data_IF_109634735784
#
_entry.id   IF_109634735784
#
_cell.length_a   1.000
_cell.length_b   1.000
_cell.length_c   1.000
_cell.angle_alpha   90.00
_cell.angle_beta   90.00
_cell.angle_gamma   90.00
#
_symmetry.space_group_name_H-M   'P 1'
#
loop_
_entity.id
_entity.type
_entity.pdbx_description
1 polymer ?
#
# COMPACT_ATOMS: atom_id res chain seq x y z
N UNK A 1 -1.18 -12.86 -7.12
CA UNK A 1 -2.49 -12.29 -7.91
C UNK A 1 -2.84 -11.82 -6.45
N UNK A 2 -3.23 -12.26 -5.05
CA UNK A 2 -3.67 -11.40 -4.13
C UNK A 2 -3.65 -9.86 -4.03
N UNK A 3 -2.08 -9.77 -3.74
CA UNK A 3 -1.57 -8.36 -3.72
C UNK A 3 -2.52 -7.09 -5.00
N UNK A 4 -2.67 -8.04 -6.36
CA UNK A 4 -2.70 -6.96 -7.08
C UNK A 4 -4.58 -6.93 -7.26
N UNK A 5 -5.16 -7.99 -6.61
CA UNK A 5 -6.58 -7.48 -6.18
C UNK A 5 -6.74 -5.96 -5.00
N UNK A 6 -5.68 -6.63 -3.81
CA UNK A 6 -5.99 -5.70 -2.84
C UNK A 6 -5.38 -3.79 -2.87
N UNK A 7 -4.37 -3.87 -3.74
CA UNK A 7 -4.35 -2.98 -4.35
C UNK A 7 -5.22 -2.03 -5.50
N UNK A 8 -6.19 -2.92 -5.90
CA UNK A 8 -7.60 -2.31 -7.05
C UNK A 8 -6.60 -2.38 -8.41
N UNK A 9 -5.47 -3.00 -8.60
CA UNK A 9 -4.64 -3.17 -10.36
C UNK A 9 -5.57 -4.41 -10.42
N UNK A 10 -6.48 -4.92 -10.26
CA UNK A 10 -7.00 -6.04 -10.68
C UNK A 10 -8.34 -5.94 -10.07
N UNK A 11 -9.37 -6.14 -10.92
CA UNK A 11 -10.86 -5.62 -10.81
C UNK A 11 -11.76 -6.12 -11.58
N UNK A 12 -13.06 -6.26 -11.60
CA UNK A 12 -14.58 -6.30 -12.62
C UNK A 12 -14.47 -5.32 -13.67
N UNK A 13 -13.88 -5.70 -15.26
CA UNK A 13 -13.70 -5.09 -16.32
C UNK A 13 -12.49 -4.97 -16.48
N UNK A 14 -11.28 -5.26 -15.93
CA UNK A 14 -10.08 -5.81 -16.31
C UNK A 14 -9.73 -6.93 -17.26
N UNK A 15 -9.08 -7.19 -18.10
CA UNK A 15 -8.51 -8.39 -18.38
C UNK A 15 -7.05 -8.74 -17.66
N UNK A 16 -6.97 -10.36 -17.09
CA UNK A 16 -5.99 -10.64 -16.66
C UNK A 16 -5.31 -11.69 -17.44
N UNK A 17 -3.78 -11.76 -17.48
CA UNK A 17 -2.70 -13.10 -18.21
C UNK A 17 -2.19 -13.25 -17.28
N UNK A 18 -2.05 -15.18 -16.73
CA UNK A 18 -1.22 -15.58 -16.32
C UNK A 18 -0.11 -16.01 -16.71
N UNK A 19 1.08 -15.29 -16.91
CA UNK A 19 2.32 -16.15 -17.83
C UNK A 19 2.93 -17.02 -16.44
N UNK A 20 2.92 -18.76 -17.28
CA UNK A 20 3.47 -19.64 -16.18
C UNK A 20 2.38 -20.12 -15.13
N UNK A 21 1.00 -20.07 -15.19
CA UNK A 21 -0.19 -20.49 -14.34
C UNK A 21 -0.24 -21.50 -13.61
N UNK A 22 0.32 -22.65 -14.32
CA UNK A 22 0.98 -23.86 -13.30
C UNK A 22 -0.26 -24.79 -13.99
N UNK A 23 -1.33 -25.34 -12.79
CA UNK A 23 -2.36 -25.87 -12.20
C UNK A 23 -3.94 -24.99 -12.46
N UNK A 24 -3.69 -23.64 -12.50
CA UNK A 24 -4.74 -22.09 -13.21
C UNK A 24 -5.52 -22.22 -11.58
N UNK A 25 -4.99 -22.64 -10.30
CA UNK A 25 -5.55 -22.30 -9.20
C UNK A 25 -5.97 -20.85 -9.15
N UNK A 26 -5.28 -19.58 -9.39
CA UNK A 26 -5.42 -18.42 -9.26
C UNK A 26 -6.47 -18.00 -10.41
N UNK A 27 -6.59 -18.54 -11.41
CA UNK A 27 -6.83 -18.03 -12.64
C UNK A 27 -8.65 -18.58 -12.38
N UNK A 28 -8.55 -19.77 -11.91
CA UNK A 28 -9.95 -20.29 -11.19
C UNK A 28 -10.50 -19.00 -10.39
N UNK A 29 -10.16 -18.56 -9.39
CA UNK A 29 -10.56 -17.79 -8.38
C UNK A 29 -11.01 -16.64 -8.71
N UNK A 30 -9.75 -15.91 -10.08
CA UNK A 30 -9.95 -14.38 -10.48
C UNK A 30 -11.96 -14.65 -11.32
N UNK A 31 -11.97 -15.88 -12.01
CA UNK A 31 -13.09 -16.18 -13.35
C UNK A 31 -14.54 -16.52 -12.00
N UNK A 32 -14.02 -16.76 -11.12
CA UNK A 32 -15.58 -17.02 -9.92
C UNK A 32 -15.74 -15.60 -9.23
N UNK A 33 -14.65 -15.16 -9.59
CA UNK A 33 -14.94 -13.60 -9.31
C UNK A 33 -15.30 -12.55 -10.16
N UNK A 34 -15.55 -12.63 -11.38
CA UNK A 34 -16.29 -12.08 -12.64
C UNK A 34 -15.01 -10.94 -13.32
N UNK A 35 -13.59 -11.94 -13.19
CA UNK A 35 -12.46 -10.67 -14.17
C UNK A 35 -12.22 -11.81 -15.20
N UNK A 36 -12.19 -11.45 -16.27
CA UNK A 36 -11.73 -11.65 -17.55
C UNK A 36 -10.17 -12.47 -17.54
N UNK A 37 -10.15 -13.38 -17.06
CA UNK A 37 -8.40 -13.69 -16.88
C UNK A 37 -8.16 -15.53 -18.08
N UNK A 38 -7.19 -15.07 -18.14
CA UNK A 38 -6.41 -16.11 -19.05
C UNK A 38 -4.86 -16.76 -18.58
N UNK A 39 -4.27 -17.95 -19.30
CA UNK A 39 -3.00 -17.79 -18.93
C UNK A 39 -2.30 -19.41 -19.41
N UNK A 40 -1.13 -19.00 -19.61
CA UNK A 40 -0.11 -20.37 -20.25
C UNK A 40 0.97 -20.95 -19.54
N UNK A 41 1.34 -21.96 -19.62
CA UNK A 41 2.04 -22.57 -19.02
C UNK A 41 2.44 -23.77 -19.85
N UNK A 42 4.34 -23.53 -20.31
CA UNK A 42 4.86 -24.34 -20.76
C UNK A 42 4.62 -26.42 -20.71
N UNK A 43 4.16 -26.31 -19.41
CA UNK A 43 3.72 -27.65 -19.49
C UNK A 43 2.55 -28.29 -19.23
N UNK A 44 1.76 -27.42 -18.06
CA UNK A 44 0.20 -27.65 -17.33
C UNK A 44 -0.36 -26.69 -18.79
N UNK A 45 -0.77 -26.14 -19.65
CA UNK A 45 -1.16 -25.22 -20.31
C UNK A 45 -0.46 -24.97 -21.70
N UNK A 46 0.34 -25.81 -22.54
CA UNK A 46 1.15 -25.48 -23.56
C UNK A 46 0.29 -24.99 -24.81
N UNK A 47 -0.67 -25.43 -24.88
CA UNK A 47 -1.78 -25.16 -26.42
C UNK A 47 -2.22 -23.99 -26.12
N UNK A 48 -2.37 -23.01 -25.00
CA UNK A 48 -3.11 -22.14 -24.62
C UNK A 48 -2.48 -21.02 -25.67
N UNK A 49 -3.06 -20.14 -26.21
CA UNK A 49 -2.45 -19.00 -26.59
C UNK A 49 -1.89 -17.59 -25.86
N UNK A 50 -0.45 -17.05 -26.20
CA UNK A 50 -0.26 -16.06 -25.03
C UNK A 50 -0.89 -14.68 -25.74
N UNK A 51 -2.01 -14.04 -25.35
CA UNK A 51 -2.74 -12.73 -25.17
C UNK A 51 -2.40 -11.82 -24.22
N UNK A 52 -2.89 -10.62 -24.84
CA UNK A 52 -2.23 -9.47 -24.32
C UNK A 52 -3.36 -9.12 -23.48
N UNK A 53 -3.45 -8.67 -22.09
CA UNK A 53 -4.21 -8.68 -21.19
C UNK A 53 -3.52 -7.10 -20.29
N UNK A 54 -4.75 -6.68 -19.97
CA UNK A 54 -4.42 -5.09 -18.88
C UNK A 54 -3.36 -5.34 -18.07
N UNK A 55 -3.73 -6.32 -17.27
CA UNK A 55 -2.96 -6.95 -16.07
C UNK A 55 -2.30 -8.43 -16.81
N UNK A 56 -0.62 -8.90 -16.58
CA UNK A 56 0.09 -9.51 -17.08
C UNK A 56 0.65 -10.19 -15.79
N UNK A 57 0.32 -11.53 -15.14
CA UNK A 57 1.46 -11.67 -13.52
C UNK A 57 2.25 -13.00 -14.02
N UNK A 58 3.72 -12.90 -13.50
CA UNK A 58 4.63 -13.89 -14.49
C UNK A 58 5.21 -14.23 -12.19
N UNK A 59 4.57 -14.84 -12.00
CA UNK A 59 4.65 -15.46 -10.45
C UNK A 59 5.54 -16.35 -10.40
N UNK A 60 6.51 -16.44 -9.56
CA UNK A 60 7.48 -17.57 -8.96
C UNK A 60 8.48 -18.12 -10.56
N UNK A 61 7.88 -17.67 -11.84
CA UNK A 61 8.48 -18.79 -13.00
C UNK A 61 10.34 -18.29 -13.09
N UNK A 62 10.41 -16.72 -12.74
CA UNK A 62 11.99 -16.22 -13.09
C UNK A 62 13.02 -17.16 -11.55
N UNK A 63 12.36 -18.07 -10.70
CA UNK A 63 13.09 -19.05 -9.65
C UNK A 63 13.49 -20.07 -10.41
N UNK A 64 12.33 -20.50 -11.70
CA UNK A 64 12.88 -21.86 -11.97
C UNK A 64 13.47 -21.84 -13.11
N UNK A 65 13.67 -20.87 -13.60
CA UNK A 65 14.53 -20.86 -14.87
C UNK A 65 15.92 -20.85 -14.52
N UNK A 66 16.54 -21.45 -14.96
CA UNK A 66 18.53 -22.00 -14.67
C UNK A 66 18.84 -20.88 -15.07
N UNK A 67 18.38 -20.32 -17.07
CA UNK A 67 19.54 -19.52 -17.85
C UNK A 67 19.19 -18.53 -17.42
N UNK A 68 20.21 -17.18 -16.93
CA UNK A 68 19.64 -16.02 -16.72
C UNK A 68 19.63 -15.30 -18.52
N UNK A 69 20.16 -15.70 -19.41
CA UNK A 69 19.54 -15.48 -20.70
C UNK A 69 17.79 -15.14 -20.86
N UNK A 70 17.46 -16.61 -20.52
CA UNK A 70 16.46 -17.58 -20.66
C UNK A 70 14.74 -16.49 -20.11
N UNK A 71 15.61 -16.32 -18.45
CA UNK A 71 15.06 -15.50 -17.33
C UNK A 71 14.51 -13.99 -18.14
N UNK A 72 15.53 -13.32 -19.24
CA UNK A 72 15.60 -11.64 -19.30
C UNK A 72 14.30 -12.05 -20.70
N UNK A 73 14.26 -13.14 -21.69
CA UNK A 73 13.49 -13.18 -22.38
C UNK A 73 12.25 -13.39 -21.83
N UNK A 74 11.89 -14.48 -21.20
CA UNK A 74 10.05 -14.71 -20.23
C UNK A 74 10.13 -13.73 -19.71
N UNK A 75 10.70 -12.52 -18.93
CA UNK A 75 10.46 -11.29 -18.81
C UNK A 75 9.74 -10.16 -19.66
N UNK A 76 10.48 -10.08 -20.77
CA UNK A 76 10.64 -9.43 -22.06
C UNK A 76 9.37 -9.84 -22.43
N UNK A 77 8.83 -11.33 -22.80
CA UNK A 77 8.02 -11.53 -23.15
C UNK A 77 6.42 -11.48 -22.18
N UNK A 78 6.82 -11.88 -21.43
CA UNK A 78 5.15 -11.39 -20.56
C UNK A 78 5.24 -9.68 -20.58
N UNK A 79 6.23 -8.90 -20.38
CA UNK A 79 5.87 -7.54 -20.37
C UNK A 79 5.72 -7.48 -21.99
N UNK A 80 5.94 -8.04 -23.06
CA UNK A 80 5.04 -7.47 -24.03
C UNK A 80 3.19 -7.92 -24.13
N UNK A 81 3.12 -8.47 -23.61
CA UNK A 81 1.69 -9.11 -23.32
C UNK A 81 0.50 -8.08 -22.50
N UNK A 82 1.96 -7.19 -21.47
CA UNK A 82 0.92 -6.15 -20.52
C UNK A 82 0.68 -5.04 -21.35
N UNK A 83 -0.44 -4.65 -21.21
CA UNK A 83 -1.23 -3.46 -21.53
C UNK A 83 -0.97 -2.25 -20.72
N UNK A 84 -1.24 -2.52 -19.22
CA UNK A 84 -1.19 -1.63 -18.68
C UNK A 84 -0.08 -1.89 -17.36
N UNK A 85 -0.37 -2.89 -16.80
CA UNK A 85 0.66 -3.58 -15.53
C UNK A 85 1.32 -4.93 -15.94
N UNK A 86 2.32 -5.31 -16.01
CA UNK A 86 3.08 -6.71 -15.67
C UNK A 86 3.61 -6.50 -13.79
N UNK A 87 3.01 -7.52 -13.29
CA UNK A 87 3.08 -8.19 -11.85
C UNK A 87 4.44 -9.38 -11.93
N UNK A 88 5.66 -9.35 -11.18
CA UNK A 88 6.48 -9.98 -10.73
C UNK A 88 6.33 -10.30 -9.51
N UNK A 89 6.58 -11.63 -9.20
CA UNK A 89 6.52 -12.57 -7.79
C UNK A 89 7.67 -13.07 -7.70
N UNK A 90 8.62 -13.70 -7.05
CA UNK A 90 10.10 -14.29 -6.98
C UNK A 90 10.35 -14.87 -5.79
N UNK A 91 10.43 -15.63 -5.16
CA UNK A 91 11.59 -15.97 -3.74
C UNK A 91 12.57 -15.25 -3.53
N UNK A 92 12.63 -14.70 -2.24
CA UNK A 92 13.46 -13.90 -2.07
C UNK A 92 14.65 -14.89 -1.11
N UNK A 93 15.73 -14.13 -0.58
CA UNK A 93 16.70 -15.16 -0.08
C UNK A 93 16.76 -14.46 1.26
N UNK A 94 16.40 -15.77 2.29
CA UNK A 94 16.60 -15.56 3.71
C UNK A 94 14.97 -15.90 4.27
N UNK A 95 14.12 -15.69 3.20
CA UNK A 95 12.14 -16.33 3.27
C UNK A 95 12.35 -18.03 3.59
N UNK A 96 13.35 -18.97 3.02
CA UNK A 96 13.63 -20.07 3.13
C UNK A 96 14.46 -20.45 2.99
N UNK A 97 14.73 -21.71 4.32
CA UNK A 97 16.18 -22.02 4.91
C UNK A 97 16.43 -22.73 3.41
N UNK A 98 18.10 -22.35 3.21
CA UNK A 98 18.56 -23.11 1.98
C UNK A 98 19.44 -24.11 2.39
N UNK A 99 19.65 -24.29 3.83
CA UNK A 99 20.55 -25.51 4.27
C UNK A 99 19.94 -26.98 3.73
N UNK A 100 20.89 -27.87 3.59
CA UNK A 100 20.87 -29.01 2.08
C UNK A 100 20.96 -28.79 1.00
N UNK A 101 20.50 -27.81 0.40
CA UNK A 101 20.26 -27.32 -1.17
C UNK A 101 21.86 -27.65 -1.48
N UNK A 102 22.03 -27.84 -3.28
CA UNK A 102 23.43 -27.75 -3.52
C UNK A 102 23.58 -26.55 -4.27
N UNK A 103 24.42 -25.91 -4.12
CA UNK A 103 24.23 -24.95 -4.96
C UNK A 103 24.52 -24.79 -6.35
N UNK A 104 24.36 -24.22 -7.53
CA UNK A 104 24.80 -24.26 -8.84
C UNK A 104 24.23 -23.07 -9.56
N UNK A 105 24.97 -22.55 -10.42
CA UNK A 105 24.91 -21.78 -11.29
C UNK A 105 24.61 -20.56 -10.21
N UNK A 106 23.71 -19.74 -10.13
CA UNK A 106 23.65 -18.64 -9.00
C UNK A 106 21.83 -18.90 -8.55
N UNK A 107 21.64 -20.39 -8.40
CA UNK A 107 20.61 -21.02 -7.87
C UNK A 107 21.00 -22.04 -6.67
N UNK A 108 19.98 -22.96 -6.27
CA UNK A 108 20.50 -24.52 -5.94
C UNK A 108 20.07 -25.36 -6.47
N UNK A 109 20.27 -26.86 -6.69
CA UNK A 109 19.31 -27.81 -7.18
C UNK A 109 18.89 -27.59 -5.67
N UNK A 110 17.84 -28.67 -5.94
CA UNK A 110 16.68 -29.22 -4.76
C UNK A 110 17.50 -30.71 -4.83
N UNK A 111 16.68 -31.32 -3.75
CA UNK A 111 16.76 -32.75 -3.59
C UNK A 111 16.44 -33.75 -4.93
N UNK A 112 15.68 -32.96 -5.07
CA UNK A 112 14.84 -34.00 -6.52
C UNK A 112 15.53 -33.15 -8.31
N UNK A 113 16.14 -32.72 -7.92
CA UNK A 113 17.16 -32.26 -9.17
C UNK A 113 16.52 -30.60 -9.54
N UNK A 114 15.75 -30.05 -9.16
CA UNK A 114 15.29 -28.74 -9.42
C UNK A 114 15.83 -27.66 -9.68
N UNK A 115 16.06 -27.17 -10.49
CA UNK A 115 17.08 -25.69 -10.24
C UNK A 115 15.83 -25.11 -9.64
N UNK A 116 16.11 -23.96 -8.61
CA UNK A 116 15.56 -22.68 -7.95
C UNK A 116 16.27 -21.52 -7.46
N UNK A 117 16.21 -20.61 -8.11
CA UNK A 117 16.99 -19.25 -7.88
C UNK A 117 16.17 -18.35 -6.42
N UNK A 118 17.09 -17.85 -5.72
CA UNK A 118 16.67 -16.59 -4.80
C UNK A 118 16.59 -15.40 -4.98
N UNK A 119 16.16 -14.64 -5.21
CA UNK A 119 16.58 -13.32 -5.50
C UNK A 119 16.98 -12.58 -3.69
N UNK A 120 17.39 -11.68 -4.38
CA UNK A 120 17.73 -10.29 -3.23
C UNK A 120 16.67 -9.30 -3.63
N UNK A 121 16.61 -8.44 -3.18
CA UNK A 121 15.41 -7.44 -3.48
C UNK A 121 15.87 -6.46 -4.79
N UNK A 122 17.01 -5.96 -3.98
CA UNK A 122 18.25 -4.87 -5.09
C UNK A 122 18.55 -5.17 -6.39
N UNK A 123 18.75 -7.27 -6.39
CA UNK A 123 18.71 -7.66 -7.58
C UNK A 123 17.84 -7.65 -8.73
N UNK A 124 16.61 -8.54 -7.91
CA UNK A 124 15.50 -8.40 -8.96
C UNK A 124 15.08 -7.09 -9.11
N UNK A 125 15.36 -5.61 -8.54
CA UNK A 125 14.77 -4.55 -8.99
C UNK A 125 15.83 -3.88 -9.77
N UNK A 126 17.29 -4.75 -10.10
CA UNK A 126 18.38 -4.10 -11.16
C UNK A 126 17.83 -4.75 -12.33
N UNK A 127 17.15 -6.30 -12.43
CA UNK A 127 17.11 -7.25 -13.68
C UNK A 127 15.57 -6.54 -14.19
N UNK A 128 14.73 -6.05 -13.53
CA UNK A 128 13.58 -5.66 -13.93
C UNK A 128 13.67 -4.28 -14.73
N UNK A 129 14.47 -3.50 -14.00
CA UNK A 129 14.58 -2.17 -14.38
C UNK A 129 16.27 -2.32 -15.84
N UNK A 130 16.13 -2.70 -15.89
CA UNK A 130 17.37 -3.22 -17.06
C UNK A 130 16.55 -4.16 -18.16
N UNK A 131 15.50 -4.88 -17.85
CA UNK A 131 14.79 -5.29 -19.25
C UNK A 131 13.82 -4.37 -19.48
N UNK A 132 13.20 -4.04 -19.00
CA UNK A 132 12.04 -3.31 -19.13
C UNK A 132 11.78 -1.62 -19.54
N UNK A 133 13.06 -1.11 -18.96
CA UNK A 133 13.49 -0.24 -19.00
C UNK A 133 12.15 1.03 -18.34
N UNK A 134 11.75 0.50 -17.15
CA UNK A 134 10.79 1.48 -16.13
C UNK A 134 11.05 1.30 -15.04
N UNK A 135 11.15 2.03 -13.65
CA UNK A 135 11.19 2.02 -12.95
C UNK A 135 10.20 1.43 -12.00
N UNK A 136 10.80 0.02 -11.57
CA UNK A 136 9.54 -0.98 -11.02
C UNK A 136 9.05 -0.52 -9.05
N UNK A 137 7.73 -0.48 -8.99
CA UNK A 137 7.23 -0.45 -7.62
C UNK A 137 7.27 -1.60 -7.01
N UNK A 138 7.70 -1.87 -6.06
CA UNK A 138 8.01 -2.48 -4.89
C UNK A 138 6.41 -2.83 -4.22
N UNK A 139 5.53 -3.58 -4.56
CA UNK A 139 4.12 -4.08 -3.99
C UNK A 139 4.63 -4.03 -2.50
N UNK A 140 5.93 -5.59 -2.32
CA UNK A 140 6.19 -6.45 -1.35
C UNK A 140 7.44 -6.88 -1.34
N UNK A 141 8.07 -7.50 -0.67
CA UNK A 141 9.56 -8.23 -0.88
C UNK A 141 9.07 -9.57 -1.89
N UNK A 142 9.86 -9.61 -2.79
CA UNK A 142 10.34 -10.39 -3.71
C UNK A 142 9.03 -9.89 -4.66
N UNK A 143 7.83 -8.85 -4.62
CA UNK A 143 6.84 -8.77 -5.71
C UNK A 143 6.65 -7.30 -6.29
N UNK A 144 7.26 -6.72 -7.44
CA UNK A 144 7.08 -5.56 -7.92
C UNK A 144 6.04 -5.27 -9.02
N UNK A 145 5.38 -4.41 -9.30
CA UNK A 145 4.52 -3.94 -10.45
C UNK A 145 5.34 -2.99 -11.49
N UNK A 146 5.47 -3.07 -12.39
CA UNK A 146 5.97 -2.27 -13.51
C UNK A 146 4.58 -1.75 -14.16
N UNK A 147 4.32 -0.21 -14.16
CA UNK A 147 3.72 0.20 -15.14
C UNK A 147 4.12 1.12 -16.45
N UNK A 148 2.80 0.68 -17.28
CA UNK A 148 3.11 1.29 -18.69
C UNK A 148 3.02 2.43 -18.87
N UNK A 149 2.39 3.32 -18.37
CA UNK A 149 2.35 4.82 -18.39
C UNK A 149 2.86 5.67 -17.01
N UNK A 150 3.38 6.46 -17.03
CA UNK A 150 3.96 7.01 -15.77
C UNK A 150 2.98 8.03 -14.86
N UNK A 151 1.69 8.35 -15.59
CA UNK A 151 0.29 8.77 -14.87
C UNK A 151 -0.19 7.78 -14.09
N UNK A 152 -0.22 6.27 -14.30
CA UNK A 152 -1.06 5.42 -13.99
C UNK A 152 -0.26 5.00 -12.60
N UNK A 153 1.21 5.12 -12.85
CA UNK A 153 2.32 4.66 -11.88
C UNK A 153 2.00 6.29 -10.41
N UNK A 154 1.91 7.07 -11.06
CA UNK A 154 1.79 8.26 -10.08
C UNK A 154 0.50 8.26 -9.31
N UNK A 155 -0.49 7.96 -10.00
CA UNK A 155 -2.04 7.72 -9.42
C UNK A 155 -2.06 6.57 -8.22
N UNK A 156 -1.20 5.82 -8.61
CA UNK A 156 -1.20 4.33 -8.46
C UNK A 156 -0.20 4.96 -6.41
N UNK A 157 0.64 5.38 -6.86
CA UNK A 157 1.59 5.84 -5.37
C UNK A 157 0.93 6.61 -4.67
N UNK A 158 -0.56 7.44 -5.33
CA UNK A 158 -0.89 8.46 -4.38
C UNK A 158 -1.69 7.73 -3.41
N UNK A 159 -2.38 6.78 -4.36
CA UNK A 159 -4.15 6.41 -3.79
C UNK A 159 -2.95 5.34 -2.50
N UNK A 160 -1.86 4.60 -2.71
CA UNK A 160 -1.17 3.83 -1.54
C UNK A 160 -1.09 4.92 -0.17
N UNK A 161 -0.49 5.84 -0.63
CA UNK A 161 -0.06 7.10 0.59
C UNK A 161 -1.04 7.32 1.20
N UNK A 162 -2.34 7.67 0.44
CA UNK A 162 -3.74 7.93 0.73
C UNK A 162 -4.69 6.61 1.95
N UNK A 163 -4.23 5.35 1.23
CA UNK A 163 -4.47 4.38 1.94
C UNK A 163 -6.35 4.18 2.00
N UNK A 164 -6.54 2.99 2.32
CA UNK A 164 -8.16 3.28 2.30
C UNK A 164 -9.16 3.81 3.08
N UNK A 165 -8.57 4.69 3.34
CA UNK A 165 -9.35 6.56 3.63
C UNK A 165 -10.68 6.71 3.37
N UNK A 166 -11.11 5.73 2.06
CA UNK A 166 -12.46 5.44 1.93
C UNK A 166 -13.29 5.28 3.14
N UNK A 167 -13.91 6.14 3.75
CA UNK A 167 -15.05 6.12 4.67
C UNK A 167 -15.45 4.70 5.26
N UNK A 168 -15.39 4.79 6.88
CA UNK A 168 -16.28 3.95 7.91
C UNK A 168 -17.75 4.96 8.02
N UNK A 169 -17.39 6.08 7.56
CA UNK A 169 -19.13 7.10 7.51
C UNK A 169 -19.93 6.39 6.43
N UNK A 170 -19.74 5.77 5.40
CA UNK A 170 -20.45 4.92 4.34
C UNK A 170 -21.67 4.28 5.05
N UNK A 171 -21.54 3.82 6.11
CA UNK A 171 -22.32 2.78 6.93
C UNK A 171 -22.79 3.33 8.79
N UNK A 172 -22.97 4.48 8.21
CA UNK A 172 -23.66 5.24 9.73
C UNK A 172 -25.11 5.13 8.92
N UNK A 173 -25.54 3.83 8.63
CA UNK A 173 -27.31 3.81 8.45
C UNK A 173 -28.22 4.69 9.24
N UNK A 174 -28.46 6.32 8.57
CA UNK A 174 -29.40 7.10 9.64
C UNK A 174 -30.62 6.48 9.41
N UNK A 175 -31.57 5.83 10.49
CA UNK A 175 -32.06 5.18 10.32
C UNK A 175 -33.84 6.01 10.11
N UNK A 176 -34.27 5.90 9.26
CA UNK A 176 -35.32 6.52 8.66
C UNK A 176 -36.41 7.08 9.58
N UNK A 177 -36.82 7.96 9.94
CA UNK A 177 -38.17 8.21 10.59
C UNK A 177 -38.94 8.64 9.92
N UNK A 178 -40.11 7.33 10.10
CA UNK A 178 -41.07 7.40 9.01
C UNK A 178 -41.77 8.89 8.77
N UNK A 179 -41.80 9.34 7.78
CA UNK A 179 -42.57 10.44 7.65
C UNK A 179 -43.68 10.12 6.30
N UNK A 180 -44.74 10.66 6.26
CA UNK A 180 -45.74 10.78 5.21
C UNK A 180 -45.35 10.82 4.12
N UNK A 181 -46.06 10.40 2.49
CA UNK A 181 -45.21 11.12 1.24
C UNK A 181 -45.60 12.21 0.97
N UNK A 182 -44.26 13.46 1.12
CA UNK A 182 -44.57 14.28 0.14
C UNK A 182 -43.03 13.67 -0.75
N UNK A 183 -43.73 14.77 -1.96
CA UNK A 183 -42.78 14.86 -2.85
C UNK A 183 -41.36 14.77 -2.70
N UNK A 184 -40.58 13.32 -3.42
CA UNK A 184 -39.48 13.82 -2.42
C UNK A 184 -38.55 15.45 -3.00
N UNK A 185 -38.05 15.50 -1.95
CA UNK A 185 -37.47 17.19 -2.03
C UNK A 185 -35.95 16.95 -3.23
N UNK A 186 -35.26 18.02 -3.77
CA UNK A 186 -34.39 17.95 -4.10
C UNK A 186 -32.83 16.96 -3.71
N UNK A 187 -33.03 16.96 -2.47
CA UNK A 187 -31.81 15.99 -1.36
C UNK A 187 -32.15 14.78 -1.97
N UNK A 188 -33.22 14.50 -1.76
CA UNK A 188 -33.61 12.76 -1.52
C UNK A 188 -33.50 12.11 -3.21
N UNK A 189 -34.33 12.92 -4.65
CA UNK A 189 -34.19 12.90 -5.55
C UNK A 189 -32.31 12.56 -6.23
N UNK A 190 -31.00 13.30 -5.91
CA UNK A 190 -30.15 13.04 -6.39
C UNK A 190 -29.25 12.92 -5.44
N UNK A 191 -29.43 11.84 -4.20
CA UNK A 191 -29.07 11.49 -3.23
C UNK A 191 -27.84 10.60 -3.57
N UNK A 192 -28.05 9.59 -4.52
CA UNK A 192 -26.03 8.96 -4.75
C UNK A 192 -25.81 10.23 -5.20
N UNK A 193 -25.90 11.24 -6.03
CA UNK A 193 -25.03 11.69 -6.76
C UNK A 193 -24.43 13.18 -5.25
N UNK A 194 -25.28 13.34 -4.12
CA UNK A 194 -24.72 13.66 -3.10
C UNK A 194 -23.50 12.96 -2.45
N UNK A 195 -23.80 11.49 -2.17
CA UNK A 195 -23.33 10.89 -1.39
C UNK A 195 -21.39 10.80 -2.53
N UNK A 196 -22.03 10.28 -3.53
CA UNK A 196 -20.70 10.21 -4.43
C UNK A 196 -19.76 11.75 -3.72
N UNK A 197 -19.89 12.49 -4.18
CA UNK A 197 -19.51 13.93 -4.32
C UNK A 197 -18.95 14.36 -2.97
N UNK A 198 -19.81 14.07 -1.95
CA UNK A 198 -19.55 14.18 -0.58
C UNK A 198 -18.02 12.78 -0.17
N UNK A 199 -18.55 12.03 -0.80
CA UNK A 199 -17.08 10.24 -0.50
C UNK A 199 -16.23 11.23 -1.16
N UNK A 200 -16.51 11.83 -2.82
CA UNK A 200 -14.91 12.30 -3.62
C UNK A 200 -14.21 13.66 -2.80
N UNK A 201 -15.32 14.34 -1.93
CA UNK A 201 -14.75 15.36 -1.16
C UNK A 201 -13.93 15.15 0.22
N UNK A 202 -14.24 14.09 0.74
CA UNK A 202 -13.93 13.60 2.05
C UNK A 202 -12.60 12.85 1.86
N UNK A 203 -12.37 12.22 0.11
CA UNK A 203 -11.05 11.64 -0.15
C UNK A 203 -9.92 12.67 -0.56
N UNK A 204 -10.46 13.51 -1.44
CA UNK A 204 -10.19 14.58 -2.19
C UNK A 204 -9.41 15.96 -1.55
N UNK A 205 -10.37 15.99 -0.06
CA UNK A 205 -10.56 17.37 0.33
C UNK A 205 -10.84 18.63 -0.63
N UNK A 206 -11.64 18.24 -2.09
CA UNK A 206 -12.02 19.08 -2.80
C UNK A 206 -13.20 18.79 -3.51
N UNK A 207 -14.07 19.16 -3.99
CA UNK A 207 -15.06 18.92 -4.95
C UNK A 207 -14.82 18.37 -6.12
N UNK A 208 -15.81 17.43 -6.50
CA UNK A 208 -14.88 16.90 -7.92
C UNK A 208 -15.44 17.69 -9.36
N UNK A 209 -15.05 17.42 -10.09
CA UNK A 209 -14.50 17.74 -11.67
C UNK A 209 -15.90 16.90 -12.09
N UNK A 210 -16.28 17.79 -13.13
CA UNK A 210 -17.22 16.82 -14.05
C UNK A 210 -16.52 15.51 -14.40
N UNK A 211 -15.77 15.63 -15.18
CA UNK A 211 -14.75 14.29 -15.83
C UNK A 211 -14.29 13.03 -14.57
N UNK A 212 -14.58 13.73 -13.29
CA UNK A 212 -14.47 13.05 -12.32
C UNK A 212 -15.31 12.21 -11.57
N UNK A 213 -16.33 12.52 -12.39
CA UNK A 213 -17.98 11.56 -11.46
C UNK A 213 -18.54 10.58 -12.44
N UNK A 214 -18.96 9.45 -12.34
CA UNK A 214 -19.32 8.27 -13.08
C UNK A 214 -20.42 9.27 -14.04
N UNK A 215 -20.36 7.93 -15.54
CA UNK A 215 -21.73 8.48 -16.39
C UNK A 215 -22.56 8.06 -15.72
N UNK A 216 -22.89 7.54 -15.15
CA UNK A 216 -24.55 6.59 -14.33
C UNK A 216 -24.91 8.08 -13.70
N UNK A 217 -24.08 8.99 -12.78
CA UNK A 217 -24.63 10.02 -11.94
C UNK A 217 -25.19 11.03 -13.07
N UNK A 218 -24.23 11.57 -14.48
CA UNK A 218 -24.35 12.67 -14.69
C UNK A 218 -26.08 12.29 -15.71
N UNK A 219 -26.21 11.10 -15.78
CA UNK A 219 -27.41 10.49 -16.59
C UNK A 219 -28.28 10.58 -15.71
N UNK A 220 -28.41 10.20 -14.37
CA UNK A 220 -29.05 10.86 -12.85
C UNK A 220 -29.57 12.22 -12.98
N UNK A 221 -28.48 13.29 -13.30
CA UNK A 221 -28.56 14.57 -13.36
C UNK A 221 -29.45 15.28 -14.10
N UNK A 222 -28.84 14.77 -15.08
CA UNK A 222 -29.75 14.79 -16.81
C UNK A 222 -31.45 14.54 -16.69
N UNK A 223 -31.76 13.28 -15.89
CA UNK A 223 -32.69 12.93 -15.72
C UNK A 223 -33.59 13.51 -14.61
N UNK A 224 -33.12 13.98 -13.34
CA UNK A 224 -33.51 14.62 -12.71
C UNK A 224 -33.94 16.31 -12.73
N UNK A 225 -33.18 16.82 -13.86
CA UNK A 225 -33.11 18.16 -14.40
C UNK A 225 -32.59 19.17 -13.63
N UNK A 226 -31.70 18.61 -12.87
CA UNK A 226 -30.73 18.97 -11.81
C UNK A 226 -28.90 19.60 -12.81
N UNK A 227 -28.54 20.86 -12.63
CA UNK A 227 -26.95 21.29 -12.85
C UNK A 227 -26.04 20.59 -12.34
N UNK A 228 -24.82 20.40 -12.89
CA UNK A 228 -23.63 19.69 -12.09
C UNK A 228 -23.71 20.92 -11.08
N UNK A 229 -23.49 21.99 -11.32
CA UNK A 229 -23.33 23.12 -10.13
C UNK A 229 -23.99 23.40 -8.81
N UNK A 230 -25.57 22.95 -9.61
CA UNK A 230 -26.75 22.86 -8.15
C UNK A 230 -26.38 21.51 -7.63
N UNK A 231 -26.21 20.28 -7.87
CA UNK A 231 -26.08 19.36 -7.44
C UNK A 231 -24.52 19.13 -6.25
N UNK A 232 -23.35 20.42 -7.01
CA UNK A 232 -22.27 20.53 -5.83
C UNK A 232 -22.57 21.79 -4.60
N UNK A 233 -23.49 22.20 -5.05
CA UNK A 233 -24.15 23.07 -3.82
C UNK A 233 -24.91 22.71 -3.09
N UNK A 234 -25.87 21.70 -3.16
CA UNK A 234 -26.19 20.72 -2.39
C UNK A 234 -25.72 20.13 -1.75
N UNK A 235 -24.64 19.74 -1.97
CA UNK A 235 -23.64 19.12 -1.36
C UNK A 235 -22.91 19.43 -0.45
N UNK A 236 -22.77 20.75 -0.64
CA UNK A 236 -21.68 22.08 0.33
C UNK A 236 -22.81 22.07 1.26
N UNK A 237 -24.19 22.27 0.77
CA UNK A 237 -25.01 22.78 2.32
C UNK A 237 -25.79 21.84 2.99
N UNK A 238 -25.40 20.21 2.96
CA UNK A 238 -25.86 19.61 3.67
C UNK A 238 -25.29 18.04 3.65
N UNK A 239 -24.63 17.74 2.28
CA UNK A 239 -23.82 16.37 2.25
C UNK A 239 -22.81 16.15 2.80
N UNK A 240 -21.99 17.29 3.41
CA UNK A 240 -21.13 17.27 4.16
C UNK A 240 -20.56 18.30 4.80
N UNK A 241 -20.05 18.30 5.91
CA UNK A 241 -19.74 19.15 6.90
C UNK A 241 -18.75 20.20 6.75
N UNK A 242 -18.66 21.60 6.80
CA UNK A 242 -17.57 21.99 6.43
C UNK A 242 -16.07 21.89 7.34
N UNK A 243 -16.28 21.51 8.22
CA UNK A 243 -15.49 20.53 9.67
C UNK A 243 -15.20 19.59 9.14
N UNK A 244 -15.32 18.91 8.34
CA UNK A 244 -15.29 17.52 8.15
C UNK A 244 -14.45 17.42 5.98
N UNK A 245 -14.94 18.62 5.76
CA UNK A 245 -14.37 18.98 4.64
C UNK A 245 -12.92 19.97 4.91
N UNK A 246 -12.48 20.47 5.69
CA UNK A 246 -11.16 21.35 6.03
C UNK A 246 -10.23 20.28 6.49
N UNK A 247 -10.62 19.29 7.61
CA UNK A 247 -9.46 17.99 7.96
C UNK A 247 -9.63 17.03 6.54
N UNK A 248 -10.68 17.07 5.99
CA UNK A 248 -9.80 16.40 4.56
C UNK A 248 -9.28 17.00 3.70
N UNK A 249 -9.03 18.83 3.77
CA UNK A 249 -8.13 19.59 2.81
C UNK A 249 -7.17 19.20 3.23
N UNK A 250 -6.64 19.60 4.73
CA UNK A 250 -5.51 19.36 5.63
C UNK A 250 -4.69 18.42 5.34
N UNK A 251 -5.45 16.90 5.66
CA UNK A 251 -4.86 15.49 4.91
C UNK A 251 -4.34 15.32 3.67
N UNK A 252 -5.45 15.95 2.76
CA UNK A 252 -4.97 15.91 1.70
C UNK A 252 -3.83 16.53 0.97
N UNK A 253 -3.37 17.50 1.01
CA UNK A 253 -2.50 18.73 1.15
C UNK A 253 -1.18 18.01 1.76
N UNK A 254 -1.14 17.61 2.91
CA UNK A 254 -0.55 16.58 3.65
C UNK A 254 0.07 15.11 2.65
N UNK A 255 -0.45 14.71 2.03
CA UNK A 255 -0.80 13.61 1.94
C UNK A 255 0.18 13.90 0.23
N UNK A 256 -0.44 14.93 -0.22
CA UNK A 256 0.51 15.27 -1.65
C UNK A 256 1.87 15.60 -1.42
N UNK A 257 2.00 16.35 -0.33
CA UNK A 257 3.77 16.60 0.14
C UNK A 257 4.29 15.45 0.64
N UNK A 258 3.99 14.32 1.45
CA UNK A 258 4.18 13.33 1.65
C UNK A 258 4.40 12.28 0.10
N UNK A 259 3.57 12.61 -0.66
CA UNK A 259 4.05 11.84 -2.50
C UNK A 259 5.20 12.93 -2.98
N UNK A 260 5.42 13.66 -2.77
CA UNK A 260 6.09 14.66 -3.59
C UNK A 260 7.85 14.64 -3.08
N UNK A 261 7.71 14.48 -1.50
CA UNK A 261 8.75 14.33 -0.85
C UNK A 261 9.66 12.95 -1.18
N UNK A 262 8.52 11.79 -1.53
CA UNK A 262 9.06 10.60 -1.15
C UNK A 262 9.43 10.55 -3.40
N UNK A 263 8.94 11.53 -4.29
CA UNK A 263 9.08 11.08 -5.27
C UNK A 263 10.62 11.75 -5.50
N UNK A 264 11.05 12.97 -4.43
CA UNK A 264 12.18 13.22 -4.78
C UNK A 264 13.20 12.42 -3.99
N UNK A 265 12.93 12.15 -2.84
CA UNK A 265 14.10 11.15 -2.04
C UNK A 265 14.21 10.11 -2.98
N UNK A 266 13.18 9.37 -4.09
CA UNK A 266 13.46 8.20 -4.93
C UNK A 266 14.12 8.32 -5.87
N UNK A 267 14.49 9.94 -6.32
CA UNK A 267 14.77 9.81 -7.70
C UNK A 267 13.69 9.77 -8.90
N UNK A 268 12.70 9.63 -8.26
CA UNK A 268 11.41 9.26 -9.50
C UNK A 268 11.20 9.87 -11.19
N UNK A 269 11.39 9.00 -12.05
CA UNK A 269 11.79 9.71 -13.11
C UNK A 269 10.30 9.78 -13.76
N UNK A 270 9.04 9.46 -13.12
CA UNK A 270 7.39 9.73 -13.58
C UNK A 270 7.37 10.66 -12.46
N UNK A 271 8.11 11.74 -11.71
CA UNK A 271 7.48 12.60 -10.68
C UNK A 271 6.74 13.75 -11.41
N UNK A 272 7.25 14.03 -13.18
CA UNK A 272 6.73 15.38 -13.26
C UNK A 272 5.72 15.07 -14.69
N UNK A 273 5.32 13.51 -14.46
CA UNK A 273 4.18 13.15 -15.69
C UNK A 273 2.81 13.15 -14.19
N UNK A 274 1.97 13.80 -14.28
CA UNK A 274 1.37 13.86 -13.19
C UNK A 274 -0.39 13.22 -13.90
N UNK A 275 -1.16 12.70 -13.35
CA UNK A 275 -2.45 12.66 -14.00
C UNK A 275 -3.50 13.87 -13.96
N UNK A 276 -4.63 13.79 -14.73
CA UNK A 276 -5.22 14.90 -14.66
C UNK A 276 -5.67 15.19 -13.46
N UNK A 277 -6.68 14.38 -12.86
CA UNK A 277 -6.70 14.51 -11.11
C UNK A 277 -5.78 14.76 -10.44
N UNK A 278 -4.68 14.81 -10.16
CA UNK A 278 -3.49 14.86 -9.75
C UNK A 278 -3.02 16.74 -9.63
N UNK A 279 -3.13 17.10 -11.32
CA UNK A 279 -2.95 18.10 -11.51
C UNK A 279 -4.15 19.15 -10.66
N UNK A 280 -5.45 18.94 -10.74
CA UNK A 280 -6.49 19.25 -10.55
C UNK A 280 -6.28 19.35 -8.41
N UNK A 281 -5.84 18.00 -8.12
CA UNK A 281 -5.50 18.46 -6.68
C UNK A 281 -4.28 19.64 -6.48
N UNK A 282 -3.24 19.69 -7.19
CA UNK A 282 -2.16 20.14 -6.75
C UNK A 282 -2.81 22.02 -7.03
N UNK A 283 -3.49 22.25 -7.78
CA UNK A 283 -4.00 23.32 -8.08
C UNK A 283 -5.08 24.09 -7.16
N UNK A 284 -5.73 23.20 -6.61
CA UNK A 284 -6.67 23.38 -5.56
C UNK A 284 -5.94 23.44 -4.25
N UNK A 285 -5.54 22.61 -3.92
CA UNK A 285 -4.45 22.59 -2.46
C UNK A 285 -2.97 23.75 -2.59
N UNK A 286 -2.26 24.04 -3.69
CA UNK A 286 -1.04 25.26 -3.49
C UNK A 286 -1.24 25.84 -4.29
N UNK A 287 -1.92 26.23 -5.39
CA UNK A 287 -2.31 27.27 -6.04
C UNK A 287 -1.63 26.19 -8.04
N UNK A 288 -0.32 26.33 -7.35
CA UNK A 288 0.68 26.40 -9.07
C UNK A 288 1.54 25.19 -8.68
N UNK A 289 2.03 24.21 -9.56
CA UNK A 289 2.94 22.68 -9.44
C UNK A 289 3.92 23.83 -9.21
N UNK A 290 4.84 24.79 -8.96
CA UNK A 290 5.74 26.01 -8.59
C UNK A 290 5.99 25.54 -6.88
N UNK A 291 4.50 26.20 -6.53
CA UNK A 291 4.23 25.81 -5.11
C UNK A 291 4.18 25.08 -4.37
N UNK A 292 3.55 24.25 -5.12
CA UNK A 292 3.98 22.93 -4.47
C UNK A 292 4.94 21.89 -4.30
N UNK A 293 6.27 22.45 -5.47
CA UNK A 293 7.19 21.86 -5.34
C UNK A 293 8.00 22.49 -4.45
N UNK A 294 7.80 24.08 -4.12
CA UNK A 294 8.46 24.70 -3.30
C UNK A 294 8.38 24.13 -1.44
N UNK A 295 7.16 24.20 -1.54
CA UNK A 295 6.27 23.59 -0.12
C UNK A 295 7.05 22.08 0.25
N UNK A 296 7.21 21.63 -0.83
CA UNK A 296 7.46 20.08 -0.67
C UNK A 296 9.35 19.59 -0.36
N UNK A 297 9.93 20.90 -0.89
CA UNK A 297 11.23 21.21 -0.12
C UNK A 297 11.23 21.60 0.89
N UNK A 298 10.55 22.27 1.40
CA UNK A 298 10.67 22.62 2.69
C UNK A 298 10.18 21.78 3.50
N UNK A 299 8.93 21.24 3.44
CA UNK A 299 8.41 19.74 4.05
C UNK A 299 10.20 18.63 3.98
N UNK A 300 10.82 18.50 3.27
CA UNK A 300 11.83 17.48 3.23
C UNK A 300 12.89 18.04 3.93
N UNK A 301 13.24 19.70 3.89
CA UNK A 301 14.11 20.00 5.36
C UNK A 301 13.52 19.57 6.94
N UNK A 302 12.62 19.55 6.81
CA UNK A 302 11.59 19.41 8.23
C UNK A 302 12.02 17.88 8.20
N UNK A 303 12.24 16.39 7.60
CA UNK A 303 12.60 15.63 7.41
C UNK A 303 14.32 15.14 8.13
N UNK A 304 14.77 16.38 7.67
CA UNK A 304 16.50 15.76 8.16
C UNK A 304 16.11 16.37 9.52
N UNK A 305 15.19 17.55 10.21
CA UNK A 305 15.74 17.48 11.64
C UNK A 305 15.00 16.22 12.63
N UNK A 306 16.29 16.26 13.04
CA UNK A 306 15.99 14.44 14.21
C UNK A 306 15.15 14.92 15.16
N UNK A 307 15.38 16.33 16.10
CA UNK A 307 15.16 16.63 17.30
C UNK A 307 13.02 16.78 17.12
N UNK A 308 12.69 17.28 15.06
CA UNK A 308 11.20 16.76 14.89
C UNK A 308 10.59 15.82 15.00
N UNK A 309 11.76 14.51 14.06
CA UNK A 309 11.62 13.84 14.18
C UNK A 309 11.13 12.45 15.21
N UNK A 310 12.13 12.70 16.51
CA UNK A 310 11.54 12.02 17.90
C UNK A 310 10.68 12.61 18.18
N UNK A 311 10.46 14.28 18.15
CA UNK A 311 9.33 14.83 18.91
C UNK A 311 8.16 14.10 18.21
N UNK A 312 8.14 14.01 16.80
CA UNK A 312 7.09 13.42 16.13
C UNK A 312 6.61 11.71 16.73
N UNK A 313 7.35 11.02 16.94
CA UNK A 313 7.74 9.76 17.65
C UNK A 313 6.90 9.83 19.01
N UNK A 314 7.41 10.77 19.77
CA UNK A 314 6.99 10.57 21.17
C UNK A 314 5.37 11.04 21.07
N UNK A 315 4.87 12.12 20.65
CA UNK A 315 3.42 12.79 20.13
C UNK A 315 2.47 11.27 19.91
N UNK A 316 3.26 10.51 18.81
CA UNK A 316 2.48 9.47 18.41
C UNK A 316 1.93 8.11 19.45
N UNK A 317 3.15 8.40 19.94
CA UNK A 317 3.16 7.09 21.42
C UNK A 317 2.06 7.79 22.51
N UNK A 318 2.03 9.28 23.03
CA UNK A 318 1.37 9.95 23.97
C UNK A 318 -0.10 9.50 23.52
N UNK A 319 -0.41 10.06 22.30
CA UNK A 319 -1.84 9.98 21.65
C UNK A 319 -2.36 8.40 21.42
N UNK A 320 -1.34 7.13 22.34
CA UNK A 320 -1.90 6.37 21.90
C UNK A 320 -2.01 5.59 20.76
N UNK A 321 -1.21 5.95 19.80
CA UNK A 321 -1.06 5.28 18.20
C UNK A 321 -0.03 4.23 18.14
N UNK A 322 1.28 4.14 19.19
CA UNK A 322 2.04 3.39 19.38
C UNK A 322 2.28 2.96 20.60
N UNK A 323 4.00 2.52 20.39
CA UNK A 323 4.74 2.17 22.01
C UNK A 323 6.47 2.45 21.54
N UNK A 324 6.87 3.22 22.39
CA UNK A 324 8.72 3.85 22.74
C UNK A 324 8.99 2.14 23.09
N UNK A 325 10.18 1.43 22.18
CA UNK A 325 11.29 0.34 22.77
C UNK A 325 12.17 1.37 24.35
N UNK A 326 13.08 0.49 24.57
CA UNK A 326 14.16 0.72 25.05
C UNK A 326 14.68 1.51 24.53
N UNK A 327 15.15 1.48 23.78
CA UNK A 327 16.33 2.27 22.52
C UNK A 327 15.46 3.49 21.78
N UNK A 328 14.51 4.18 22.32
CA UNK A 328 13.62 5.18 22.00
C UNK A 328 12.88 4.81 20.67
N UNK A 329 12.76 4.52 20.33
CA UNK A 329 12.25 3.39 18.46
C UNK A 329 10.71 3.19 18.63
N UNK A 330 9.86 4.30 18.07
CA UNK A 330 8.17 3.92 17.97
C UNK A 330 8.19 2.68 17.05
N UNK A 331 7.42 1.53 17.99
CA UNK A 331 6.58 0.49 17.66
C UNK A 331 5.39 0.98 17.13
N UNK A 332 4.25 0.31 15.98
CA UNK A 332 3.19 0.71 15.63
C UNK A 332 3.01 -0.39 14.83
N UNK A 333 1.14 -0.37 15.01
CA UNK A 333 0.38 -1.69 14.08
C UNK A 333 0.50 -1.07 12.92
N UNK A 334 0.51 -1.43 11.53
CA UNK A 334 0.88 -0.84 10.12
C UNK A 334 -0.81 -0.68 10.18
N UNK A 335 -1.86 -0.83 10.59
CA UNK A 335 -3.07 -0.06 10.30
C UNK A 335 -3.04 1.41 10.57
N UNK A 336 -1.98 1.28 11.37
CA UNK A 336 -2.44 2.56 12.16
C UNK A 336 -1.73 4.02 11.65
N UNK A 337 -0.05 3.65 10.40
CA UNK A 337 0.22 4.32 10.07
C UNK A 337 0.16 5.77 9.66
N UNK A 338 -1.09 5.44 9.09
CA UNK A 338 -1.41 6.58 8.11
C UNK A 338 -2.10 7.69 9.27
N UNK A 339 -1.78 7.50 10.78
CA UNK A 339 -2.87 8.00 11.47
C UNK A 339 -1.37 8.99 12.38
N UNK A 340 -0.20 8.81 11.66
CA UNK A 340 1.07 9.48 12.10
C UNK A 340 1.25 10.70 11.34
N UNK A 341 1.83 11.84 11.88
CA UNK A 341 2.72 12.88 11.39
C UNK A 341 2.96 12.42 10.15
N UNK A 342 2.62 13.33 8.89
CA UNK A 342 3.36 12.71 7.77
C UNK A 342 5.04 13.04 7.65
N UNK A 343 6.03 13.38 8.63
CA UNK A 343 7.03 12.86 8.76
C UNK A 343 7.82 11.67 9.08
N UNK A 344 6.94 11.08 9.89
CA UNK A 344 6.95 9.69 10.16
C UNK A 344 6.47 8.89 9.09
N UNK A 345 5.12 9.14 8.13
CA UNK A 345 5.01 8.72 6.79
C UNK A 345 5.59 9.03 6.22
N UNK A 346 6.63 9.99 5.48
CA UNK A 346 7.63 9.33 4.95
C UNK A 346 8.79 9.01 5.33
N UNK A 347 8.86 8.43 6.38
CA UNK A 347 10.13 7.80 6.88
C UNK A 347 9.70 6.37 6.31
N UNK A 348 8.35 6.18 7.12
CA UNK A 348 7.94 4.74 6.78
C UNK A 348 7.41 4.43 4.88
N UNK A 349 7.15 5.59 4.42
CA UNK A 349 7.34 5.60 2.62
C UNK A 349 8.56 5.33 2.39
N UNK A 350 9.58 5.43 2.49
CA UNK A 350 10.85 5.41 2.11
C UNK A 350 11.25 3.93 2.40
N UNK A 351 10.99 3.41 3.80
CA UNK A 351 11.13 1.75 3.63
C UNK A 351 10.38 0.99 2.41
N UNK A 352 9.01 1.92 2.66
CA UNK A 352 8.17 0.76 2.00
C UNK A 352 8.26 0.71 0.25
N UNK A 353 8.93 2.06 -0.37
CA UNK A 353 9.23 2.01 -1.66
C UNK A 353 10.55 1.14 -1.24
N UNK A 354 11.60 0.73 -0.84
CA UNK A 354 12.48 -0.11 -0.91
C UNK A 354 12.32 -1.19 -0.66
N UNK A 355 11.44 -1.68 0.25
CA UNK A 355 10.54 -3.37 0.37
C UNK A 355 9.35 -3.60 0.12
N UNK A 356 8.82 -2.94 -0.68
CA UNK A 356 7.24 -2.77 -0.77
C UNK A 356 6.52 -3.11 1.06
N UNK A 357 5.27 -3.43 0.57
CA UNK A 357 3.85 -2.99 1.68
C UNK A 357 4.27 -4.75 2.33
N UNK A 358 4.25 -4.85 3.91
CA UNK A 358 3.88 -6.10 4.18
C UNK A 358 2.62 -6.62 4.70
N UNK A 359 2.21 -7.78 4.84
CA UNK A 359 0.96 -7.55 5.26
C UNK A 359 0.23 -6.95 6.01
N UNK A 360 -0.94 -7.18 6.22
CA UNK A 360 -1.78 -6.03 7.26
C UNK A 360 -1.52 -6.73 9.25
N UNK A 361 -1.15 -8.10 8.96
CA UNK A 361 -0.60 -8.34 10.21
C UNK A 361 1.10 -8.23 10.94
N UNK A 362 1.70 -6.83 10.49
CA UNK A 362 2.85 -6.97 10.62
C UNK A 362 2.53 -5.26 11.64
N UNK A 363 3.51 -5.51 12.05
CA UNK A 363 3.91 -4.11 13.26
C UNK A 363 5.46 -3.63 12.60
N UNK A 364 5.38 -1.94 12.57
CA UNK A 364 6.18 -1.13 12.22
C UNK A 364 7.17 -0.81 13.48
N UNK A 365 8.48 -1.28 13.13
CA UNK A 365 9.63 -0.20 14.42
C UNK A 365 10.26 0.75 13.52
N UNK A 366 10.07 1.96 13.53
CA UNK A 366 10.73 3.02 13.83
C UNK A 366 11.81 3.51 14.02
N UNK A 367 13.06 3.71 13.50
CA UNK A 367 14.49 4.03 14.04
C UNK A 367 14.73 5.55 13.65
N UNK A 368 13.98 6.59 13.79
CA UNK A 368 14.81 8.06 13.13
C UNK A 368 16.51 8.16 13.20
N UNK A 369 16.72 7.82 14.45
CA UNK A 369 18.24 7.72 14.51
C UNK A 369 19.25 7.60 13.91
N UNK A 370 18.60 6.12 14.00
CA UNK A 370 19.39 5.04 12.85
C UNK A 370 19.24 4.85 10.90
N UNK A 371 18.51 5.71 11.08
CA UNK A 371 17.29 5.56 9.59
C UNK A 371 16.89 4.33 9.29
N UNK A 372 16.15 3.69 10.42
CA UNK A 372 16.06 2.06 10.03
C UNK A 372 14.56 2.47 10.00
N UNK A 373 14.26 1.24 9.59
CA UNK A 373 12.54 1.26 9.46
C UNK A 373 12.38 -0.74 9.57
N UNK A 374 12.16 -1.41 10.52
CA UNK A 374 11.52 -3.09 10.77
C UNK A 374 10.43 -3.11 10.51
N UNK A 375 10.39 -4.17 9.70
CA UNK A 375 8.62 -4.43 9.93
C UNK A 375 8.92 -6.06 10.20
N UNK A 376 8.02 -6.11 11.56
CA UNK A 376 8.11 -7.73 11.86
C UNK A 376 6.55 -8.65 11.52
N UNK A 377 6.47 -9.37 10.89
CA UNK A 377 5.04 -10.46 10.45
C UNK A 377 4.80 -10.85 11.52
N UNK A 378 3.41 -10.74 12.25
CA UNK A 378 2.89 -11.16 13.48
C UNK A 378 2.20 -12.61 13.27
N UNK A 379 2.53 -14.11 13.34
CA UNK A 379 1.67 -14.85 13.93
C UNK A 379 0.82 -14.76 14.97
N UNK A 380 -0.70 -14.35 14.72
CA UNK A 380 -1.73 -14.97 15.27
C UNK A 380 -1.84 -13.53 16.03
N UNK A 381 -1.88 -12.29 15.55
CA UNK A 381 -2.39 -11.01 16.13
C UNK A 381 -3.71 -11.07 16.92
N UNK A 382 -4.50 -12.09 16.95
CA UNK A 382 -6.01 -12.24 18.11
C UNK A 382 -5.24 -12.66 19.17
N UNK A 383 -3.95 -13.62 19.89
CA UNK A 383 -3.15 -14.14 20.44
C UNK A 383 -3.28 -12.89 21.59
N UNK A 384 -2.94 -13.31 22.87
CA UNK A 384 -2.52 -11.84 23.80
C UNK A 384 -0.67 -11.63 23.69
N UNK A 385 -0.47 -12.66 23.18
CA UNK A 385 1.34 -12.63 23.09
C UNK A 385 1.52 -12.45 21.34
N UNK A 386 1.33 -11.68 20.34
CA UNK A 386 1.39 -12.26 19.32
C UNK A 386 3.18 -12.31 19.15
N UNK A 387 3.12 -13.51 18.22
CA UNK A 387 4.77 -14.08 18.04
C UNK A 387 5.34 -13.55 16.49
N UNK A 388 6.65 -13.06 16.48
CA UNK A 388 6.81 -12.76 15.10
C UNK A 388 7.64 -13.73 14.95
N UNK A 389 7.95 -14.60 13.41
CA UNK A 389 9.55 -15.57 13.22
C UNK A 389 10.03 -14.82 12.42
N UNK A 390 10.32 -13.54 11.55
CA UNK A 390 10.59 -13.54 10.41
C UNK A 390 10.79 -11.76 10.94
N UNK A 391 12.30 -10.64 10.39
CA UNK A 391 12.05 -9.36 10.22
C UNK A 391 12.18 -9.06 9.23
N UNK A 392 12.03 -8.17 8.50
CA UNK A 392 12.92 -7.30 7.55
C UNK A 392 13.05 -5.43 7.71
N UNK A 393 14.38 -5.60 7.80
CA UNK A 393 15.18 -4.26 8.01
C UNK A 393 15.44 -3.47 6.86
N UNK A 394 15.09 -2.89 7.06
CA UNK A 394 15.60 -1.80 6.02
C UNK A 394 16.40 -0.51 6.35
N UNK A 395 17.61 -0.32 5.80
CA UNK A 395 18.18 0.42 5.95
C UNK A 395 18.37 1.71 4.96
N UNK A 396 17.51 2.71 5.31
CA UNK A 396 17.36 3.69 4.26
C UNK A 396 18.26 4.54 4.00
N UNK A 397 19.62 4.55 5.07
CA UNK A 397 20.58 5.42 4.34
C UNK A 397 21.80 4.21 3.13
N UNK A 398 21.33 3.40 3.57
CA UNK A 398 21.67 1.91 2.67
C UNK A 398 21.54 1.71 1.27
N UNK A 399 19.92 2.05 1.35
CA UNK A 399 18.59 1.67 0.14
C UNK A 399 19.06 0.02 0.19
N UNK A 400 19.17 -0.92 1.38
CA UNK A 400 18.80 -2.04 1.54
C UNK A 400 17.93 -2.88 2.53
N UNK A 401 17.54 -4.13 1.71
CA UNK A 401 16.40 -4.53 2.59
C UNK A 401 16.95 -6.06 3.04
N UNK A 402 17.24 -6.22 4.55
CA UNK A 402 17.44 -7.83 4.39
C UNK A 402 16.42 -8.09 5.43
N UNK A 403 16.06 -9.14 5.35
CA UNK A 403 14.79 -10.28 5.80
C UNK A 403 15.99 -11.54 6.36
N UNK A 404 15.31 -12.05 7.89
CA UNK A 404 15.73 -12.58 8.91
C UNK A 404 15.14 -13.20 9.60
N UNK A 405 15.32 -14.72 9.73
CA UNK A 405 14.65 -15.02 10.91
C UNK A 405 15.36 -14.46 12.29
N UNK A 406 14.07 -14.08 13.00
CA UNK A 406 14.19 -12.94 13.90
C UNK A 406 12.81 -13.42 15.38
N UNK A 407 13.17 -14.47 15.57
CA UNK A 407 12.10 -15.07 16.83
C UNK A 407 11.78 -14.23 17.85
N UNK A 408 10.76 -13.47 18.45
CA UNK A 408 10.62 -12.60 19.04
C UNK A 408 8.96 -12.94 19.17
N UNK A 409 8.54 -12.06 20.51
CA UNK A 409 7.19 -11.94 21.12
C UNK A 409 6.68 -10.53 21.60
N UNK A 410 5.46 -10.14 21.31
CA UNK A 410 4.98 -8.97 21.41
C UNK A 410 4.66 -8.74 22.73
N UNK A 411 5.09 -8.16 23.75
CA UNK A 411 4.80 -8.46 25.06
C UNK A 411 4.18 -6.57 25.62
N UNK A 412 4.01 -5.62 24.93
CA UNK A 412 3.07 -4.73 24.99
C UNK A 412 2.04 -4.54 23.80
N UNK A 413 1.38 -5.50 23.71
CA UNK A 413 0.26 -5.49 22.62
C UNK A 413 -0.48 -4.18 22.60
N UNK A 414 -1.08 -4.14 24.29
CA UNK A 414 -2.37 -2.75 23.92
C UNK A 414 -1.77 -1.23 23.66
N UNK A 415 -0.54 -1.23 24.02
CA UNK A 415 0.03 0.14 23.33
C UNK A 415 0.05 0.01 21.99
N UNK A 416 0.97 -0.66 21.43
CA UNK A 416 1.03 -1.11 19.65
C UNK A 416 -0.10 -1.03 19.24
N UNK A 417 -1.73 -1.50 19.58
CA UNK A 417 -2.81 -1.64 18.89
C UNK A 417 -3.66 -0.60 19.44
N UNK A 418 -3.27 0.28 20.34
CA UNK A 418 -4.49 1.31 21.11
C UNK A 418 -5.86 1.10 21.58
N UNK A 419 -5.29 -0.25 22.66
CA UNK A 419 -6.25 -0.41 22.82
C UNK A 419 -6.45 0.42 24.43
N UNK A 420 -7.88 0.02 25.04
CA UNK A 420 -8.22 1.21 26.13
C UNK A 420 -7.36 0.74 27.69
N UNK A 421 -7.32 1.99 27.96
CA UNK A 421 -6.36 1.38 29.46
C UNK A 421 -6.83 0.38 30.39
N UNK A 422 -8.18 0.33 30.41
CA UNK A 422 -8.54 -0.44 30.89
C UNK A 422 -9.01 -2.01 30.32
N UNK A 423 -8.17 -2.44 29.39
CA UNK A 423 -8.41 -3.34 28.50
C UNK A 423 -7.53 -4.88 29.65
N UNK A 424 -8.20 -5.85 29.38
CA UNK A 424 -7.62 -6.81 29.68
C UNK A 424 -6.66 -7.97 29.60
N UNK A 425 -6.49 -6.99 28.34
CA UNK A 425 -4.82 -7.14 27.47
C UNK A 425 -4.21 -6.77 28.29
N UNK A 426 -4.01 -5.61 28.59
CA UNK A 426 -3.18 -4.92 29.86
C UNK A 426 -2.85 -5.13 30.84
N UNK A 427 -4.03 -6.08 31.72
CA UNK A 427 -3.79 -6.73 32.97
C UNK A 427 -2.81 -7.99 32.45
N UNK A 428 -3.33 -8.57 31.58
CA UNK A 428 -2.26 -10.29 31.44
C UNK A 428 -0.98 -9.49 31.05
N UNK A 429 -0.81 -8.53 30.19
CA UNK A 429 0.58 -7.51 29.71
C UNK A 429 1.50 -7.88 30.98
N UNK A 430 1.22 -7.17 31.96
CA UNK A 430 1.66 -6.57 33.57
C UNK A 430 1.67 -8.06 34.21
N UNK A 431 1.24 -8.71 34.23
CA UNK A 431 1.12 -10.08 35.02
C UNK A 431 2.26 -10.85 34.67
N UNK A 432 2.54 -10.44 33.19
CA UNK A 432 3.34 -11.74 32.32
C UNK A 432 5.04 -11.25 32.80
N UNK A 433 4.45 -9.67 32.33
CA UNK A 433 6.17 -8.58 32.58
C UNK A 433 6.91 -9.13 34.21
N UNK A 434 5.84 -9.29 35.11
CA UNK A 434 6.31 -9.03 36.19
C UNK A 434 6.84 -10.67 36.39
N UNK A 435 6.09 -11.67 35.87
CA UNK A 435 6.02 -13.43 36.39
C UNK A 435 7.46 -13.50 35.52
N UNK A 436 8.03 -12.86 34.36
CA UNK A 436 9.23 -13.16 33.64
C UNK A 436 10.48 -12.30 33.97
N UNK A 437 9.88 -11.10 34.53
CA UNK A 437 11.30 -10.57 34.78
C UNK A 437 11.55 -9.73 33.54
N UNK A 438 10.56 -9.45 32.71
CA UNK A 438 10.53 -8.18 31.13
C UNK A 438 10.37 -7.03 32.51
N UNK A 439 11.70 -6.16 31.61
CA UNK A 439 11.89 -4.64 31.73
C UNK A 439 10.44 -3.84 31.23
N UNK A 440 9.74 -2.75 31.70
CA UNK A 440 8.44 -2.23 31.36
C UNK A 440 8.96 -1.50 30.07
N UNK A 441 9.98 -1.31 29.81
CA UNK A 441 10.52 -0.40 28.20
C UNK A 441 10.33 -1.39 27.24
N UNK A 442 10.30 -2.28 27.17
CA UNK A 442 10.56 -3.83 26.28
C UNK A 442 8.71 -3.49 25.92
N UNK A 443 9.09 -3.83 24.59
CA UNK A 443 8.17 -4.23 23.17
C UNK A 443 8.01 -5.29 22.95
N UNK A 444 9.34 -5.52 22.36
CA UNK A 444 9.14 -6.96 21.64
C UNK A 444 10.52 -8.03 22.09
N UNK A 445 10.63 -9.17 22.71
CA UNK A 445 11.25 -9.79 23.55
C UNK A 445 12.15 -10.98 22.78
N UNK A 446 13.32 -11.25 22.43
CA UNK A 446 13.79 -12.37 21.62
C UNK A 446 13.53 -13.77 22.28
N UNK A 447 12.83 -14.49 21.61
CA UNK A 447 12.67 -15.95 21.58
C UNK A 447 14.08 -17.06 21.66
#
# INVERSE_FOLDING_TARGET
MSLAVRHRLVHAGVTVFDYGCGHGDDLRALIAAGVDANGWDPHFAADQERREADVVNIGFVLNVIENPFERMDALAAAWSLARRVLIVSVMVVGAVPVDGLKPFGDGYLTARGTFQKYFQQTELKALLSQVVDVEPVALAPGIFALFRSPEEEQDFLLERRRGRRASTSAYRSNRPVRSKPTRPNLEERIAPVIDAMAAFATQRGRMPHPDEVPSELHDLLVRERVSFARALDTTRGGGISDDLLAQAEAQCREDLLVHQALNILNRSRSAARLGPSMVRDIRHHFGSQQQFAEQALEYLHGLADQSRTVNAALRAAESGLGAIDEDGRLIIDNGRVLELDGILRCYIGCATYLSGEIDQEHIVRLDPLRRRVTLFALSGKRTPFPETNTSVTIDLKRQDVSVRNDRRVLVRKADVFGMAARSRQRSREVERRVREGIDEAKVLVRL
#
